data_IF_583338919412
#
_entry.id   IF_583338919412
#
_cell.length_a   1.000
_cell.length_b   1.000
_cell.length_c   1.000
_cell.angle_alpha   90.00
_cell.angle_beta   90.00
_cell.angle_gamma   90.00
#
_symmetry.space_group_name_H-M   'P 1'
#
loop_
_entity.id
_entity.type
_entity.pdbx_description
1 polymer ?
#
# COMPACT_ATOMS: atom_id res chain seq x y z
N UNK A 1 6.82 5.92 -48.06
CA UNK A 1 6.22 4.53 -48.46
C UNK A 1 5.47 4.47 -47.72
N UNK A 2 3.99 4.02 -48.45
CA UNK A 2 2.95 4.05 -47.36
C UNK A 2 2.40 2.29 -47.78
N UNK A 3 1.31 1.62 -46.83
CA UNK A 3 0.60 0.35 -46.27
C UNK A 3 1.13 -0.48 -45.52
N UNK A 4 0.21 -1.66 -45.21
CA UNK A 4 -1.03 -1.00 -45.23
C UNK A 4 -1.71 -2.03 -43.80
N UNK A 5 -2.83 -1.58 -43.51
CA UNK A 5 -3.54 -2.53 -42.59
C UNK A 5 -4.25 -3.38 -42.53
N UNK A 6 -4.48 -4.03 -41.41
CA UNK A 6 -4.57 -5.50 -41.70
C UNK A 6 -5.39 -5.64 -39.98
N UNK A 7 -7.27 -5.68 -40.17
CA UNK A 7 -7.95 -6.06 -38.91
C UNK A 7 -8.03 -7.29 -39.22
N UNK A 8 -7.72 -7.94 -37.97
CA UNK A 8 -9.11 -9.35 -37.22
C UNK A 8 -9.01 -10.16 -36.56
N UNK A 9 -10.03 -9.55 -35.47
CA UNK A 9 -10.81 -10.67 -34.56
C UNK A 9 -9.87 -12.22 -34.24
N UNK A 10 -9.90 -12.36 -33.16
CA UNK A 10 -9.41 -13.75 -32.75
C UNK A 10 -8.81 -13.78 -31.11
N UNK A 11 -10.61 -14.04 -30.43
CA UNK A 11 -10.92 -14.43 -28.65
C UNK A 11 -11.78 -15.03 -28.44
N UNK A 12 -12.27 -16.04 -28.59
CA UNK A 12 -13.62 -16.78 -28.34
C UNK A 12 -13.64 -18.61 -28.90
N UNK A 13 -12.25 -19.54 -28.08
CA UNK A 13 -11.70 -20.28 -28.84
C UNK A 13 -11.35 -20.83 -27.64
N UNK A 14 -11.77 -21.01 -26.61
CA UNK A 14 -12.04 -21.93 -25.23
C UNK A 14 -12.70 -22.13 -23.81
N UNK A 15 -14.37 -22.49 -24.74
CA UNK A 15 -14.82 -22.47 -24.39
C UNK A 15 -16.18 -24.22 -24.83
N UNK A 16 -15.44 -24.61 -25.74
CA UNK A 16 -16.33 -25.50 -26.23
C UNK A 16 -15.55 -27.23 -26.24
N UNK A 17 -15.21 -27.99 -25.50
CA UNK A 17 -14.25 -28.86 -25.24
C UNK A 17 -14.49 -29.69 -24.39
N UNK A 18 -16.09 -29.64 -23.28
CA UNK A 18 -16.32 -30.60 -22.36
C UNK A 18 -17.65 -31.06 -22.66
N UNK A 19 -18.09 -31.23 -23.48
CA UNK A 19 -19.66 -31.80 -23.75
C UNK A 19 -20.07 -32.61 -24.93
N UNK A 20 -19.26 -33.49 -25.32
CA UNK A 20 -18.94 -34.23 -26.11
C UNK A 20 -18.17 -35.52 -25.71
N UNK A 21 -18.83 -36.43 -25.22
CA UNK A 21 -18.66 -38.18 -25.36
C UNK A 21 -19.13 -38.87 -23.77
N UNK A 22 -20.46 -39.07 -23.76
CA UNK A 22 -20.89 -39.76 -22.59
C UNK A 22 -22.12 -39.75 -23.64
N UNK A 23 -22.59 -40.95 -24.19
CA UNK A 23 -23.76 -41.35 -24.67
C UNK A 23 -24.37 -42.81 -23.69
N UNK A 24 -24.64 -42.05 -22.46
CA UNK A 24 -25.34 -43.29 -21.63
C UNK A 24 -27.02 -43.22 -22.18
N UNK A 25 -27.22 -44.01 -23.39
CA UNK A 25 -28.80 -44.19 -23.52
C UNK A 25 -29.25 -45.10 -22.32
N UNK A 26 -30.24 -44.79 -21.92
CA UNK A 26 -31.08 -45.71 -20.33
C UNK A 26 -31.66 -46.37 -21.46
N UNK A 27 -31.23 -47.96 -20.84
CA UNK A 27 -31.83 -49.06 -21.04
C UNK A 27 -33.72 -48.81 -21.47
N UNK A 28 -34.11 -49.27 -22.57
CA UNK A 28 -35.86 -49.07 -22.71
C UNK A 28 -36.20 -50.28 -21.83
N UNK A 29 -36.81 -49.65 -20.51
CA UNK A 29 -38.18 -50.06 -20.07
C UNK A 29 -39.25 -49.48 -20.57
N UNK A 30 -39.99 -50.37 -21.34
CA UNK A 30 -41.49 -50.23 -22.08
C UNK A 30 -42.52 -49.55 -20.28
N UNK A 31 -42.32 -48.49 -19.88
CA UNK A 31 -43.30 -47.22 -19.06
C UNK A 31 -44.36 -46.39 -20.28
N UNK A 32 -45.30 -46.43 -20.36
CA UNK A 32 -46.95 -45.95 -20.92
C UNK A 32 -45.68 -44.40 -21.08
N UNK A 33 -46.16 -44.03 -21.85
CA UNK A 33 -45.83 -42.38 -22.38
C UNK A 33 -46.47 -41.62 -21.45
N UNK A 34 -45.73 -40.90 -20.55
CA UNK A 34 -46.28 -40.07 -19.91
C UNK A 34 -46.58 -38.99 -20.65
N UNK A 35 -47.79 -37.79 -20.51
CA UNK A 35 -48.01 -36.89 -21.14
C UNK A 35 -47.29 -35.75 -21.28
N UNK A 36 -46.70 -35.21 -22.06
CA UNK A 36 -45.91 -33.81 -22.26
C UNK A 36 -46.92 -32.64 -22.02
N UNK A 37 -46.74 -32.74 -20.82
CA UNK A 37 -47.45 -31.49 -20.37
C UNK A 37 -46.76 -30.35 -19.78
N UNK A 38 -47.02 -29.23 -20.71
CA UNK A 38 -46.28 -27.73 -20.59
C UNK A 38 -46.58 -27.75 -19.29
N UNK A 39 -47.00 -28.63 -18.61
CA UNK A 39 -47.27 -28.13 -16.62
C UNK A 39 -46.00 -28.50 -16.14
N UNK A 40 -44.99 -29.22 -16.19
CA UNK A 40 -44.29 -29.50 -15.11
C UNK A 40 -43.20 -28.45 -15.36
N UNK A 41 -43.29 -27.18 -16.12
CA UNK A 41 -42.04 -26.04 -15.72
C UNK A 41 -42.98 -24.92 -14.83
N UNK A 42 -44.21 -24.95 -15.30
CA UNK A 42 -45.21 -24.03 -14.40
C UNK A 42 -45.19 -23.78 -12.95
N UNK A 43 -44.86 -25.54 -12.32
CA UNK A 43 -44.84 -25.15 -10.92
C UNK A 43 -43.77 -24.68 -10.47
N UNK A 44 -42.41 -24.96 -10.89
CA UNK A 44 -41.09 -24.37 -10.09
C UNK A 44 -41.30 -22.42 -10.82
N UNK A 45 -42.42 -21.97 -11.65
CA UNK A 45 -42.07 -20.33 -11.58
C UNK A 45 -43.49 -20.11 -10.99
N UNK A 46 -44.24 -20.90 -10.79
CA UNK A 46 -45.59 -20.62 -9.65
C UNK A 46 -45.45 -20.48 -8.55
N UNK A 47 -44.27 -21.08 -7.91
CA UNK A 47 -43.98 -21.43 -6.56
C UNK A 47 -43.01 -20.35 -6.06
N UNK A 48 -43.95 -19.76 -5.03
CA UNK A 48 -43.61 -18.52 -4.25
C UNK A 48 -41.73 -18.46 -3.74
N UNK A 49 -41.52 -19.87 -3.74
CA UNK A 49 -40.23 -19.75 -3.11
C UNK A 49 -39.28 -19.75 -4.28
N UNK A 50 -39.78 -20.13 -5.73
CA UNK A 50 -39.07 -20.05 -6.59
C UNK A 50 -38.65 -18.53 -7.28
N UNK A 51 -39.59 -17.53 -7.15
CA UNK A 51 -39.25 -16.23 -7.43
C UNK A 51 -38.71 -15.49 -5.88
N UNK A 52 -38.33 -16.22 -5.08
CA UNK A 52 -37.27 -15.61 -4.36
C UNK A 52 -35.99 -16.46 -4.43
N UNK A 53 -36.03 -17.38 -4.76
CA UNK A 53 -34.57 -17.89 -5.05
C UNK A 53 -34.26 -17.29 -6.11
N UNK A 54 -35.07 -16.95 -6.99
CA UNK A 54 -34.37 -16.28 -8.51
C UNK A 54 -33.83 -14.87 -7.95
N UNK A 55 -34.80 -13.92 -7.27
CA UNK A 55 -34.20 -12.82 -6.88
C UNK A 55 -33.53 -12.90 -5.99
N UNK A 56 -32.67 -13.85 -5.07
CA UNK A 56 -31.65 -13.86 -4.24
C UNK A 56 -29.86 -14.13 -5.50
N UNK A 57 -30.16 -15.47 -6.65
CA UNK A 57 -29.59 -15.53 -7.29
C UNK A 57 -29.15 -14.05 -8.71
N UNK A 58 -30.29 -13.55 -8.71
CA UNK A 58 -30.08 -12.22 -9.40
C UNK A 58 -29.18 -10.96 -9.10
N UNK A 59 -29.81 -10.81 -7.08
CA UNK A 59 -29.04 -10.00 -6.28
C UNK A 59 -27.49 -10.53 -6.16
N UNK A 60 -26.86 -11.61 -6.14
CA UNK A 60 -26.00 -12.13 -5.64
C UNK A 60 -25.02 -12.21 -7.15
N UNK A 61 -25.91 -12.43 -8.17
CA UNK A 61 -24.98 -11.97 -10.07
C UNK A 61 -24.99 -10.68 -10.09
N UNK A 62 -25.52 -9.74 -9.72
CA UNK A 62 -25.57 -8.42 -9.73
C UNK A 62 -24.13 -7.99 -8.97
N UNK A 63 -24.27 -8.16 -7.54
CA UNK A 63 -22.99 -7.87 -6.35
C UNK A 63 -22.00 -8.60 -7.15
N UNK A 64 -21.52 -9.87 -7.44
CA UNK A 64 -20.41 -10.24 -8.06
C UNK A 64 -19.79 -8.97 -9.70
N UNK A 65 -21.36 -8.96 -10.78
CA UNK A 65 -21.01 -8.01 -11.52
C UNK A 65 -20.68 -6.72 -11.20
N UNK A 66 -21.00 -5.77 -10.21
CA UNK A 66 -20.35 -4.72 -9.35
C UNK A 66 -19.07 -4.82 -8.90
N UNK A 67 -18.54 -5.53 -8.08
CA UNK A 67 -17.82 -6.29 -7.51
C UNK A 67 -16.34 -6.41 -8.70
N UNK A 68 -16.77 -6.90 -9.38
CA UNK A 68 -15.98 -7.72 -10.41
C UNK A 68 -15.81 -6.17 -11.54
N UNK A 69 -16.83 -5.41 -12.32
CA UNK A 69 -16.57 -4.37 -12.78
C UNK A 69 -15.74 -3.22 -11.37
N UNK A 70 -15.84 -3.36 -10.39
CA UNK A 70 -14.90 -1.88 -9.46
C UNK A 70 -13.53 -2.72 -9.27
N UNK A 71 -13.46 -4.34 -9.27
CA UNK A 71 -12.33 -4.58 -9.51
C UNK A 71 -11.35 -4.76 -10.42
N UNK A 72 -12.17 -4.51 -11.87
CA UNK A 72 -11.62 -3.84 -13.53
C UNK A 72 -11.04 -2.71 -13.58
N UNK A 73 -11.78 -1.69 -13.07
CA UNK A 73 -11.73 -0.25 -12.87
C UNK A 73 -10.35 -0.30 -11.40
N UNK A 74 -10.10 -0.93 -10.96
CA UNK A 74 -9.03 -0.80 -10.24
C UNK A 74 -7.53 -1.95 -10.86
N UNK A 75 -8.29 -2.49 -11.47
CA UNK A 75 -7.41 -3.37 -11.93
C UNK A 75 -6.43 -2.61 -13.46
N UNK A 76 -7.24 -1.86 -14.61
CA UNK A 76 -7.24 -1.33 -15.78
C UNK A 76 -6.43 0.22 -15.04
N UNK A 77 -5.97 0.07 -13.99
CA UNK A 77 -4.54 1.16 -13.68
C UNK A 77 -3.50 0.58 -13.24
N UNK A 78 -3.55 -0.81 -13.75
CA UNK A 78 -2.08 -1.37 -13.36
C UNK A 78 -1.17 -1.53 -15.23
N UNK A 79 -1.89 -1.10 -16.41
CA UNK A 79 -1.26 -1.50 -17.41
C UNK A 79 -1.20 0.01 -18.04
N UNK A 80 -1.24 0.98 -17.20
CA UNK A 80 -0.14 2.47 -17.23
C UNK A 80 1.14 1.68 -16.92
N UNK A 81 1.95 2.11 -17.94
CA UNK A 81 3.44 1.52 -17.66
C UNK A 81 4.00 2.32 -16.86
N UNK A 82 4.15 1.08 -15.27
CA UNK A 82 4.05 1.83 -14.07
C UNK A 82 5.37 2.12 -14.68
N UNK A 83 5.35 3.89 -13.89
CA UNK A 83 6.81 4.44 -13.99
C UNK A 83 7.44 4.00 -12.99
N UNK A 84 8.76 3.98 -13.58
CA UNK A 84 9.96 2.62 -13.04
C UNK A 84 10.18 3.72 -11.45
N UNK A 85 9.16 3.42 -10.45
CA UNK A 85 9.62 4.06 -9.59
C UNK A 85 10.36 3.56 -8.11
N UNK A 86 11.16 2.60 -8.76
CA UNK A 86 12.60 2.00 -8.10
C UNK A 86 13.50 3.25 -8.97
N UNK A 87 13.40 4.22 -8.46
CA UNK A 87 14.73 5.28 -8.85
C UNK A 87 15.80 5.00 -7.75
N UNK A 88 16.83 5.01 -8.24
CA UNK A 88 18.07 4.86 -7.11
C UNK A 88 18.33 6.62 -7.28
N UNK A 89 19.23 6.71 -6.21
CA UNK A 89 19.47 7.98 -5.53
C UNK A 89 19.64 9.46 -6.80
N UNK A 90 20.43 8.82 -7.42
CA UNK A 90 21.06 9.20 -8.73
C UNK A 90 19.84 9.74 -9.62
N UNK A 91 19.04 8.92 -10.41
CA UNK A 91 17.85 9.02 -11.12
C UNK A 91 16.55 10.08 -10.40
N UNK A 92 16.24 10.73 -8.99
CA UNK A 92 15.66 11.38 -8.53
C UNK A 92 16.27 12.53 -8.22
N UNK A 93 17.78 12.53 -8.30
CA UNK A 93 18.33 14.26 -8.33
C UNK A 93 18.35 14.74 -9.50
N UNK A 94 17.76 13.89 -11.00
CA UNK A 94 17.72 14.16 -12.38
C UNK A 94 16.53 14.75 -13.08
N UNK A 95 14.98 14.50 -11.67
CA UNK A 95 14.24 14.68 -12.08
C UNK A 95 13.99 16.49 -12.21
N UNK A 96 13.27 17.13 -12.92
CA UNK A 96 12.82 18.13 -12.67
C UNK A 96 12.14 18.51 -11.47
N UNK A 97 12.14 19.60 -10.56
CA UNK A 97 11.54 19.64 -8.78
C UNK A 97 10.46 20.53 -9.27
N UNK A 98 9.31 19.98 -9.32
CA UNK A 98 7.91 20.89 -9.18
C UNK A 98 7.77 22.07 -8.11
N UNK A 99 7.27 23.16 -7.81
CA UNK A 99 6.37 23.71 -6.39
C UNK A 99 5.06 23.13 -6.68
N UNK A 100 4.28 23.04 -5.52
CA UNK A 100 3.09 22.39 -5.49
C UNK A 100 1.84 23.16 -5.86
N UNK A 101 1.57 24.30 -6.24
CA UNK A 101 0.73 25.35 -7.00
C UNK A 101 1.31 24.64 -8.67
N UNK A 102 2.49 24.72 -9.18
CA UNK A 102 2.46 24.37 -10.59
C UNK A 102 2.79 22.78 -10.87
N UNK A 103 2.47 21.85 -10.28
CA UNK A 103 2.60 20.87 -10.21
C UNK A 103 1.38 20.38 -10.95
N UNK A 104 1.04 19.20 -12.29
CA UNK A 104 -0.19 18.93 -13.04
C UNK A 104 -0.23 17.38 -12.01
N UNK A 105 -2.07 16.83 -12.49
CA UNK A 105 -2.18 15.64 -12.02
C UNK A 105 -1.51 14.70 -13.13
N UNK A 106 -0.53 13.64 -12.26
CA UNK A 106 0.40 12.61 -12.63
C UNK A 106 1.59 12.91 -11.59
N UNK A 107 2.41 11.81 -12.87
CA UNK A 107 3.85 11.89 -12.06
C UNK A 107 4.55 13.34 -12.07
N UNK A 108 4.91 13.39 -10.43
CA UNK A 108 5.78 14.23 -10.15
C UNK A 108 6.84 14.42 -9.15
N UNK A 109 7.03 15.47 -9.36
CA UNK A 109 8.76 15.27 -8.16
C UNK A 109 8.26 16.69 -7.15
N UNK A 110 8.42 16.60 -6.27
CA UNK A 110 8.26 17.49 -5.39
C UNK A 110 8.84 17.52 -4.14
N UNK A 111 9.31 18.87 -3.64
CA UNK A 111 10.21 18.90 -2.20
C UNK A 111 9.54 19.80 -1.57
N UNK A 112 9.44 19.31 0.09
CA UNK A 112 8.47 19.95 0.94
C UNK A 112 9.09 19.70 2.27
N UNK A 113 8.14 20.67 3.10
CA UNK A 113 8.46 20.16 4.47
C UNK A 113 7.01 18.82 5.49
N UNK A 114 7.40 17.95 6.13
CA UNK A 114 6.37 16.59 6.63
C UNK A 114 5.82 17.95 7.63
N UNK A 115 4.43 18.04 7.70
CA UNK A 115 3.44 18.52 8.65
C UNK A 115 2.84 17.51 9.25
N UNK A 116 1.98 17.82 10.57
CA UNK A 116 1.23 16.81 11.52
C UNK A 116 -0.45 16.38 10.38
N UNK A 117 -0.44 15.19 9.50
CA UNK A 117 -1.78 14.77 9.29
C UNK A 117 -2.54 14.25 10.40
N UNK A 118 -3.04 13.01 9.92
CA UNK A 118 -3.43 11.89 10.88
C UNK A 118 -3.05 10.76 11.09
N UNK A 119 -3.15 10.25 12.60
CA UNK A 119 -2.35 9.34 12.96
C UNK A 119 -0.81 8.72 13.14
N UNK A 120 -0.10 10.33 13.31
CA UNK A 120 1.32 10.16 13.78
C UNK A 120 1.86 9.24 15.11
N UNK A 121 2.85 8.28 14.85
CA UNK A 121 3.38 7.31 15.58
C UNK A 121 3.83 7.88 17.08
N UNK A 122 3.22 9.26 17.32
CA UNK A 122 4.08 9.99 18.37
C UNK A 122 3.21 11.66 18.87
N UNK A 123 3.51 11.83 19.77
CA UNK A 123 3.24 13.23 20.32
C UNK A 123 4.46 14.38 20.62
N UNK A 124 4.02 15.66 19.67
CA UNK A 124 4.89 16.62 19.85
C UNK A 124 5.50 17.13 18.40
N UNK A 125 6.24 18.40 18.10
CA UNK A 125 6.73 18.68 16.96
C UNK A 125 7.88 17.30 15.53
N UNK A 126 8.43 16.72 16.94
CA UNK A 126 8.78 15.90 15.49
C UNK A 126 8.59 14.63 16.24
N UNK A 127 7.00 14.34 15.74
CA UNK A 127 6.51 13.11 16.22
C UNK A 127 7.01 12.29 14.69
N UNK A 128 7.25 10.53 15.01
CA UNK A 128 7.60 9.74 14.38
C UNK A 128 6.50 9.62 13.44
N UNK A 129 6.30 9.57 11.75
CA UNK A 129 5.33 8.99 10.96
C UNK A 129 5.53 8.23 10.07
N UNK A 130 6.53 7.69 10.10
CA UNK A 130 7.29 6.73 9.25
C UNK A 130 8.50 5.92 9.97
N UNK A 131 8.59 4.42 10.45
CA UNK A 131 9.41 3.67 11.12
C UNK A 131 9.05 2.18 10.46
N UNK A 132 10.62 2.15 9.67
CA UNK A 132 11.22 0.36 9.16
C UNK A 132 12.29 0.34 9.87
N UNK A 133 12.65 -1.07 9.96
CA UNK A 133 14.04 -1.45 9.90
C UNK A 133 14.70 -1.76 8.73
N UNK A 134 16.24 -0.91 8.92
CA UNK A 134 17.21 -1.07 7.49
C UNK A 134 17.13 -2.25 6.88
N UNK A 135 16.99 -2.59 5.91
CA UNK A 135 16.91 -3.61 4.74
C UNK A 135 15.46 -4.31 4.78
N UNK A 136 14.93 -4.29 5.76
CA UNK A 136 13.34 -5.04 5.79
C UNK A 136 12.73 -4.60 5.14
N UNK A 137 11.54 -5.51 4.44
CA UNK A 137 10.80 -5.34 3.81
C UNK A 137 9.87 -4.12 3.86
N UNK A 138 9.39 -3.68 2.68
CA UNK A 138 8.60 -2.77 3.06
C UNK A 138 6.84 -2.72 3.85
N UNK A 139 6.84 -4.04 3.89
CA UNK A 139 5.36 -4.55 4.56
C UNK A 139 5.48 -4.68 5.66
N UNK A 140 6.46 -4.42 6.48
CA UNK A 140 7.01 -4.45 7.70
C UNK A 140 7.04 -2.97 8.18
N UNK A 141 6.98 -1.98 7.93
CA UNK A 141 7.28 -0.42 7.77
C UNK A 141 5.67 -0.02 8.59
N UNK A 142 6.05 0.78 9.96
CA UNK A 142 5.13 1.05 10.30
C UNK A 142 4.60 2.98 10.32
N UNK A 143 3.68 3.22 9.58
CA UNK A 143 3.48 4.73 9.13
C UNK A 143 2.40 4.97 9.47
N UNK A 144 1.75 6.74 9.67
CA UNK A 144 0.77 7.16 9.64
C UNK A 144 0.20 7.20 8.41
N UNK A 145 -1.15 6.79 8.72
CA UNK A 145 -2.36 6.98 7.67
C UNK A 145 -2.34 7.84 6.83
N UNK A 146 -1.96 9.58 6.99
CA UNK A 146 -1.97 10.25 6.25
C UNK A 146 -0.70 11.67 6.85
N UNK A 147 0.20 11.87 5.89
CA UNK A 147 0.58 13.45 6.47
C UNK A 147 0.94 14.00 5.54
N UNK A 148 1.31 15.86 6.00
CA UNK A 148 0.83 16.97 4.52
C UNK A 148 2.53 17.08 4.02
N UNK A 149 2.38 17.20 3.05
CA UNK A 149 3.56 17.51 2.72
C UNK A 149 2.97 19.06 2.13
N UNK A 150 4.27 20.20 2.75
CA UNK A 150 3.85 21.79 2.54
C UNK A 150 5.12 22.26 1.74
N UNK A 151 5.21 23.00 1.03
CA UNK A 151 6.04 24.26 0.55
C UNK A 151 5.75 25.73 0.10
N UNK A 152 6.20 26.47 -0.02
CA UNK A 152 6.13 28.10 -0.08
C UNK A 152 4.94 27.94 -1.04
N UNK A 153 4.28 27.26 -1.72
CA UNK A 153 3.06 27.29 -2.87
C UNK A 153 2.10 26.24 -2.59
N UNK A 154 1.99 25.53 -1.61
CA UNK A 154 0.50 24.61 -1.31
C UNK A 154 1.00 23.56 -0.07
N UNK A 155 0.00 22.96 -0.23
CA UNK A 155 0.04 21.59 0.75
C UNK A 155 -1.19 20.60 -0.42
N UNK A 156 -0.30 19.80 0.28
CA UNK A 156 -0.64 18.19 -0.18
C UNK A 156 -0.82 16.83 0.48
N UNK A 157 -1.64 15.90 0.54
CA UNK A 157 -1.33 14.73 1.47
C UNK A 157 -0.87 13.80 0.86
N UNK A 158 0.23 13.11 2.09
CA UNK A 158 0.43 11.88 1.37
C UNK A 158 0.26 10.62 2.15
N UNK A 159 -0.56 9.74 1.38
CA UNK A 159 -0.86 8.47 2.03
C UNK A 159 -0.31 7.27 1.69
N UNK A 160 -0.55 6.11 2.16
CA UNK A 160 0.18 4.71 2.02
C UNK A 160 1.59 4.61 1.96
N UNK A 161 1.81 5.32 3.31
CA UNK A 161 3.60 5.76 3.22
C UNK A 161 4.19 3.91 4.04
N UNK A 162 3.50 3.27 4.14
CA UNK A 162 3.55 1.70 4.57
C UNK A 162 3.98 0.48 3.43
N UNK A 163 3.49 1.60 2.09
CA UNK A 163 4.11 0.65 1.27
C UNK A 163 5.41 1.71 0.35
N UNK A 164 5.08 2.81 0.85
CA UNK A 164 6.42 3.84 0.08
C UNK A 164 7.79 3.19 0.36
N UNK A 165 8.08 3.87 -0.73
CA UNK A 165 9.80 3.24 -1.11
C UNK A 165 10.52 4.81 0.43
N UNK A 166 11.20 4.72 1.17
CA UNK A 166 11.60 5.49 2.13
C UNK A 166 13.18 4.99 1.96
N UNK A 167 13.71 6.30 2.08
CA UNK A 167 15.44 6.54 1.81
C UNK A 167 15.62 7.50 2.85
N UNK A 168 16.03 7.21 4.01
CA UNK A 168 16.23 8.31 5.17
C UNK A 168 17.84 8.00 5.61
N UNK A 169 18.47 8.43 6.54
CA UNK A 169 19.60 8.78 7.44
C UNK A 169 19.09 6.94 8.52
N UNK A 170 20.25 6.35 8.84
CA UNK A 170 20.14 5.32 9.44
C UNK A 170 20.03 5.65 10.66
N UNK A 171 19.19 5.16 11.77
CA UNK A 171 19.56 5.22 12.97
C UNK A 171 19.79 3.68 13.78
N UNK A 172 20.91 4.09 14.77
CA UNK A 172 20.90 3.20 15.80
C UNK A 172 20.23 3.28 16.91
N UNK A 173 19.01 3.21 16.62
CA UNK A 173 17.95 2.98 18.45
C UNK A 173 17.97 1.57 18.20
N UNK A 174 19.07 0.96 19.34
CA UNK A 174 18.54 -0.24 19.59
C UNK A 174 19.36 -1.33 19.00
N UNK A 175 18.92 -2.66 19.36
CA UNK A 175 19.57 -4.04 18.40
C UNK A 175 19.94 -4.22 17.22
N UNK A 176 18.77 -3.13 15.90
CA UNK A 176 18.70 -3.04 14.88
C UNK A 176 18.62 -2.08 14.37
N UNK A 177 19.58 -1.70 13.17
CA UNK A 177 19.67 -0.24 12.18
C UNK A 177 17.80 0.08 11.63
N UNK A 178 17.60 1.59 11.99
CA UNK A 178 16.37 1.71 11.91
C UNK A 178 16.29 2.91 10.75
N UNK A 179 15.54 3.20 9.93
CA UNK A 179 14.95 4.06 9.29
C UNK A 179 13.32 4.68 9.19
N UNK A 180 13.65 6.30 9.55
CA UNK A 180 12.56 6.79 10.43
C UNK A 180 12.28 7.95 9.81
N UNK A 181 11.13 8.84 9.65
CA UNK A 181 10.62 9.72 8.88
C UNK A 181 10.26 10.67 10.07
N UNK A 182 10.44 12.21 10.46
CA UNK A 182 9.93 13.09 11.81
C UNK A 182 9.47 13.90 10.81
N UNK A 183 8.14 14.58 11.71
CA UNK A 183 7.35 16.23 11.69
C UNK A 183 8.57 16.72 11.66
N UNK A 184 8.46 17.68 10.66
CA UNK A 184 9.26 19.06 10.24
C UNK A 184 10.85 18.06 8.68
N UNK A 185 10.66 16.89 8.84
CA UNK A 185 11.76 16.57 7.68
C UNK A 185 11.76 17.04 6.73
N UNK A 186 12.74 17.96 5.80
CA UNK A 186 12.54 18.77 4.60
C UNK A 186 12.78 17.39 3.63
N UNK A 187 11.85 16.79 2.96
CA UNK A 187 11.75 15.58 1.88
C UNK A 187 11.32 15.94 0.39
N UNK A 188 12.33 15.14 -0.23
CA UNK A 188 12.06 14.77 -2.36
C UNK A 188 10.87 13.59 -2.00
N UNK A 189 9.71 14.08 -2.80
CA UNK A 189 8.45 13.05 -3.00
C UNK A 189 8.30 12.56 -4.35
N UNK A 190 8.41 11.83 -4.94
CA UNK A 190 8.05 10.97 -6.13
C UNK A 190 6.62 10.73 -5.97
N UNK A 191 5.92 10.59 -7.23
CA UNK A 191 4.79 10.05 -7.21
C UNK A 191 3.93 10.10 -8.02
N UNK A 192 2.95 9.86 -8.03
CA UNK A 192 1.39 10.04 -9.03
C UNK A 192 0.67 11.10 -8.12
N UNK A 193 0.19 12.29 -8.71
CA UNK A 193 -0.32 13.33 -8.19
C UNK A 193 -1.64 13.00 -8.41
N UNK A 194 -2.39 12.92 -7.92
CA UNK A 194 -3.90 13.33 -7.95
C UNK A 194 -4.35 14.68 -7.43
N UNK A 195 -4.60 15.49 -8.29
CA UNK A 195 -5.13 17.16 -7.90
C UNK A 195 -6.75 16.83 -7.74
N UNK A 196 -7.36 17.31 -6.70
CA UNK A 196 -8.55 17.62 -6.43
C UNK A 196 -9.14 18.46 -7.31
N UNK A 197 -10.29 18.62 -7.74
CA UNK A 197 -11.35 19.19 -8.40
C UNK A 197 -12.05 20.25 -7.25
N UNK A 198 -11.91 20.13 -5.99
CA UNK A 198 -12.84 20.72 -5.02
C UNK A 198 -11.81 21.07 -3.50
N UNK A 199 -11.47 22.08 -3.14
CA UNK A 199 -10.69 21.98 -2.04
C UNK A 199 -10.82 20.83 -0.93
N UNK A 200 -10.04 19.96 -0.54
CA UNK A 200 -10.46 19.25 0.69
C UNK A 200 -9.30 19.34 2.03
N UNK A 201 -10.18 19.69 2.78
CA UNK A 201 -9.86 20.30 4.31
C UNK A 201 -9.39 18.90 4.86
N UNK A 202 -8.00 19.14 5.44
CA UNK A 202 -7.63 18.09 6.63
C UNK A 202 -6.41 19.06 7.31
N UNK A 203 -6.65 17.66 8.58
CA UNK A 203 -5.78 18.49 9.82
C UNK A 203 -5.59 20.46 9.59
N UNK A 204 -6.98 20.72 9.56
CA UNK A 204 -7.40 22.38 8.98
C UNK A 204 -6.70 22.67 8.13
N UNK A 205 -5.91 22.22 7.42
CA UNK A 205 -5.34 22.75 5.48
C UNK A 205 -6.55 22.76 4.51
N UNK A 206 -5.74 23.45 3.49
CA UNK A 206 -6.55 22.80 2.29
C UNK A 206 -5.68 22.07 1.78
N UNK A 207 -6.19 21.15 1.34
CA UNK A 207 -4.94 19.99 0.16
C UNK A 207 -5.20 20.54 -1.26
N UNK A 208 -4.23 20.45 -2.29
CA UNK A 208 -4.31 20.82 -3.78
C UNK A 208 -4.62 19.25 -4.09
N UNK A 209 -3.99 18.48 -3.87
CA UNK A 209 -4.16 16.83 -4.08
C UNK A 209 -3.66 15.98 -3.08
N UNK A 210 -3.12 14.79 -3.42
CA UNK A 210 -2.94 13.68 -2.88
C UNK A 210 -1.88 12.88 -3.95
N UNK A 211 -1.24 12.35 -3.02
CA UNK A 211 0.25 11.01 -3.45
C UNK A 211 -0.34 10.04 -2.60
N UNK A 212 -0.05 8.63 -3.27
CA UNK A 212 0.24 7.67 -2.83
C UNK A 212 -1.82 6.80 -3.18
N UNK A 213 -2.16 7.53 -3.34
CA UNK A 213 -3.90 7.02 -3.60
C UNK A 213 -3.91 6.21 -4.96
N UNK A 214 -3.10 6.82 -5.98
CA UNK A 214 -3.06 6.16 -7.09
C UNK A 214 -1.75 5.30 -7.38
N UNK A 215 -0.69 5.19 -6.87
CA UNK A 215 0.33 4.39 -7.04
C UNK A 215 1.23 4.82 -5.54
N UNK A 216 2.23 3.60 -5.81
CA UNK A 216 3.65 3.79 -4.62
C UNK A 216 4.63 5.15 -4.66
N UNK A 217 4.63 5.87 -4.06
CA UNK A 217 5.70 6.63 -4.00
C UNK A 217 6.67 6.31 -3.13
N UNK A 218 8.08 7.45 -3.38
CA UNK A 218 9.34 7.42 -2.71
C UNK A 218 9.35 8.73 -2.29
N UNK A 219 9.73 8.65 -1.31
CA UNK A 219 10.51 9.52 -0.37
C UNK A 219 11.93 9.47 0.06
N UNK A 220 12.43 10.62 0.09
CA UNK A 220 13.96 10.76 0.60
C UNK A 220 14.25 12.00 1.30
N UNK A 221 14.94 11.52 2.39
CA UNK A 221 15.11 13.32 3.26
C UNK A 221 16.13 13.33 2.93
N UNK A 222 15.94 14.83 2.34
CA UNK A 222 17.23 16.11 2.12
C UNK A 222 17.16 16.85 3.21
N UNK A 223 16.38 17.40 4.29
CA UNK A 223 17.39 17.51 5.59
C UNK A 223 16.67 17.35 6.68
N UNK A 224 17.23 17.30 7.77
CA UNK A 224 16.69 16.70 8.85
C UNK A 224 17.21 18.25 9.75
N UNK A 225 16.10 18.80 10.17
CA UNK A 225 16.66 19.96 11.47
C UNK A 225 17.15 19.38 12.64
N UNK A 226 18.25 19.92 13.10
CA UNK A 226 19.54 19.27 14.12
C UNK A 226 18.37 19.22 15.39
N UNK A 227 17.44 19.74 15.51
CA UNK A 227 16.79 19.26 17.01
C UNK A 227 16.14 18.17 16.78
N UNK A 228 15.93 17.51 15.47
CA UNK A 228 15.57 15.91 15.25
C UNK A 228 16.42 14.95 15.73
N UNK A 229 18.22 15.14 15.82
CA UNK A 229 18.66 14.32 15.99
C UNK A 229 18.74 13.95 17.65
N UNK A 230 18.08 12.80 18.03
CA UNK A 230 18.39 12.00 19.23
C UNK A 230 19.54 12.08 19.34
N UNK A 231 19.81 12.53 20.62
CA UNK A 231 21.56 12.62 20.93
C UNK A 231 21.85 10.78 20.97
N UNK A 232 23.20 11.34 20.36
CA UNK A 232 23.63 9.82 20.16
C UNK A 232 24.06 9.44 21.59
N UNK A 233 23.20 7.89 22.21
CA UNK A 233 23.94 7.23 23.36
C UNK A 233 25.27 7.42 23.65
N UNK A 234 25.50 8.39 24.68
CA UNK A 234 27.01 8.71 25.01
C UNK A 234 27.78 7.41 25.06
N UNK A 235 28.29 7.08 24.47
CA UNK A 235 29.64 5.45 25.02
C UNK A 235 29.18 5.64 26.52
N UNK A 236 29.47 4.36 26.97
CA UNK A 236 29.55 4.24 28.46
C UNK A 236 30.62 4.19 28.83
N UNK A 237 31.23 5.03 29.73
CA UNK A 237 32.44 5.30 30.10
C UNK A 237 33.40 3.93 30.56
N UNK A 238 34.46 3.47 29.97
CA UNK A 238 34.93 2.16 30.45
C UNK A 238 34.62 1.97 31.51
N UNK A 239 33.85 0.74 32.18
CA UNK A 239 33.57 0.10 33.79
C UNK A 239 35.32 -0.04 34.18
N UNK A 240 35.50 0.68 35.21
CA UNK A 240 36.91 0.28 35.76
C UNK A 240 36.46 -1.37 36.12
N UNK A 241 37.42 -2.14 35.72
CA UNK A 241 37.83 -3.36 36.31
C UNK A 241 37.83 -3.62 37.65
N UNK A 242 37.15 -4.59 38.14
CA UNK A 242 37.19 -4.77 39.95
C UNK A 242 38.52 -5.53 40.08
N UNK A 243 39.07 -4.58 41.30
CA UNK A 243 40.31 -4.77 41.57
C UNK A 243 40.21 -5.79 42.53
N UNK A 244 40.88 -6.96 41.87
CA UNK A 244 41.08 -8.40 42.76
C UNK A 244 41.71 -8.13 44.26
N UNK A 245 41.38 -7.48 45.10
CA UNK A 245 41.59 -7.79 46.54
C UNK A 245 41.87 -9.24 47.23
N UNK A 246 42.88 -9.86 46.44
CA UNK A 246 43.08 -11.13 47.69
C UNK A 246 43.29 -10.74 49.32
N UNK A 247 42.62 -11.41 49.96
CA UNK A 247 43.14 -11.69 51.39
C UNK A 247 42.42 -13.13 51.79
N UNK A 248 43.58 -13.61 51.78
CA UNK A 248 43.93 -15.20 52.59
C UNK A 248 43.46 -15.35 53.88
N UNK A 249 42.65 -15.93 54.62
CA UNK A 249 42.82 -16.47 56.07
C UNK A 249 43.27 -17.50 55.94
N UNK A 250 44.53 -17.70 56.60
CA UNK A 250 45.53 -18.95 57.25
C UNK A 250 45.37 -19.10 58.25
N UNK A 251 44.97 -20.33 59.15
CA UNK A 251 44.45 -20.83 60.12
C UNK A 251 45.32 -20.44 61.63
N UNK A 252 44.63 -20.73 62.63
CA UNK A 252 45.09 -20.73 63.60
C UNK A 252 44.41 -21.61 64.78
N UNK A 253 44.92 -22.41 65.32
CA UNK A 253 44.60 -24.23 65.95
C UNK A 253 44.12 -23.64 67.42
N UNK A 254 43.52 -25.35 67.63
CA UNK A 254 43.60 -25.78 69.25
C UNK A 254 42.27 -24.44 70.83
N UNK A 255 41.44 -25.22 71.04
CA UNK A 255 41.35 -25.91 72.37
C UNK A 255 41.80 -25.72 73.57
N UNK A 256 41.41 -26.00 74.59
CA UNK A 256 40.55 -26.84 75.02
C UNK A 256 39.01 -26.95 74.95
#
# INVERSE_FOLDING_TARGET
MQLPIAVATAAAWLGARLASNLSWGPPELGGQRVPDGDQDINWLLDAPWAKVALLITLAVGVMVVTNSVMRKKRGRRGIRRKPDFDLHVAKLERLPISTIAAAKAGAVHLVGTLQQGEGALGTGAHACVYQNRAKSSRATAIAAEMILLSDDSGVVGLEQLEAARVIAPREDHGPHDTIALYLGDRVEVVGELMIFEQPQPAAGQVLRGMLGGLGQIQVRVVERPQHAQPAKPAKPAPAAEPASDADDPQPDAQTP
#
